data_IF_169228187699
#
_entry.id   IF_169228187699
#
_cell.length_a   1.000
_cell.length_b   1.000
_cell.length_c   1.000
_cell.angle_alpha   90.00
_cell.angle_beta   90.00
_cell.angle_gamma   90.00
#
_symmetry.space_group_name_H-M   'P 1'
#
loop_
_entity.id
_entity.type
_entity.pdbx_description
1 polymer ?
#
# COMPACT_ATOMS: atom_id res chain seq x y z
N UNK A 1 -4.52 -1.17 2.93
CA UNK A 1 -5.75 -0.72 3.18
C UNK A 1 -6.50 0.45 2.59
N UNK A 2 -6.07 1.33 2.19
CA UNK A 2 -7.11 2.64 1.42
C UNK A 2 -7.43 2.05 0.04
N UNK A 3 -6.64 1.44 -0.67
CA UNK A 3 -6.87 1.27 -2.07
C UNK A 3 -8.29 0.11 -1.58
N UNK A 4 -8.46 -0.82 -0.79
CA UNK A 4 -9.89 -1.14 -0.37
C UNK A 4 -10.67 -0.63 0.01
N UNK A 5 -10.22 0.25 0.93
CA UNK A 5 -11.89 1.52 1.35
C UNK A 5 -12.40 1.99 -0.01
N UNK A 6 -11.10 2.64 -0.78
CA UNK A 6 -12.00 3.41 -2.08
C UNK A 6 -12.22 2.07 -3.07
N UNK A 7 -12.33 0.57 -3.16
CA UNK A 7 -12.95 -0.30 -3.80
C UNK A 7 -11.80 -0.47 -5.44
N UNK A 8 -10.61 0.26 -4.79
CA UNK A 8 -9.30 -0.07 -5.64
C UNK A 8 -8.41 -1.25 -5.43
N UNK A 9 -8.68 -2.21 -4.62
CA UNK A 9 -7.82 -3.08 -4.17
C UNK A 9 -8.30 -5.00 -4.88
N UNK A 10 -7.34 -5.19 -5.54
CA UNK A 10 -7.67 -6.58 -6.03
C UNK A 10 -7.41 -7.74 -4.65
N UNK A 11 -6.95 -7.37 -3.53
CA UNK A 11 -6.71 -8.36 -2.17
C UNK A 11 -7.63 -8.19 -1.56
N UNK A 12 -8.84 -7.35 -0.86
CA UNK A 12 -9.24 -7.54 -0.39
C UNK A 12 -10.35 -6.00 -0.40
N UNK A 13 -11.62 -6.29 0.25
CA UNK A 13 -12.46 -5.03 0.49
C UNK A 13 -12.86 -3.96 1.05
N UNK A 14 -13.50 -3.53 1.27
CA UNK A 14 -14.05 -2.24 2.45
C UNK A 14 -14.41 -2.85 3.76
N UNK A 15 -15.23 -3.64 3.35
CA UNK A 15 -15.94 -4.49 4.25
C UNK A 15 -14.77 -5.95 5.17
N UNK A 16 -13.70 -5.77 4.38
CA UNK A 16 -12.87 -6.46 5.45
C UNK A 16 -11.95 -6.11 6.44
N UNK A 17 -12.02 -4.64 5.82
CA UNK A 17 -11.00 -3.64 6.29
C UNK A 17 -11.66 -3.32 7.66
N UNK A 18 -12.92 -2.98 7.26
CA UNK A 18 -14.06 -2.62 8.33
C UNK A 18 -14.16 -3.92 9.88
N UNK A 19 -14.35 -4.53 9.53
CA UNK A 19 -14.62 -5.67 10.68
C UNK A 19 -13.13 -6.01 11.28
N UNK A 20 -12.06 -5.84 10.62
CA UNK A 20 -10.87 -5.86 11.35
C UNK A 20 -10.59 -4.92 11.96
N UNK A 21 -10.99 -3.76 11.58
CA UNK A 21 -11.22 -2.73 12.24
C UNK A 21 -11.70 -2.55 13.85
N UNK A 22 -12.95 -2.61 13.62
CA UNK A 22 -13.79 -3.14 15.02
C UNK A 22 -13.63 -4.38 15.97
N UNK A 23 -12.93 -5.27 15.28
CA UNK A 23 -12.13 -6.24 16.18
C UNK A 23 -12.96 -7.27 16.35
N UNK A 24 -13.85 -7.34 15.28
CA UNK A 24 -14.80 -8.70 15.06
C UNK A 24 -14.40 -9.93 14.34
N UNK A 25 -12.49 -9.51 13.35
CA UNK A 25 -12.44 -10.71 12.92
C UNK A 25 -11.05 -10.36 13.18
N UNK A 26 -10.18 -12.19 13.49
CA UNK A 26 -8.99 -11.78 13.42
C UNK A 26 -8.27 -10.92 12.22
N UNK A 27 -6.81 -10.20 12.63
CA UNK A 27 -5.88 -10.03 11.14
C UNK A 27 -5.83 -11.42 10.39
N UNK A 28 -5.57 -10.95 8.97
CA UNK A 28 -5.46 -12.01 7.88
C UNK A 28 -4.03 -12.50 8.14
N UNK A 29 -3.88 -13.69 8.04
CA UNK A 29 -2.26 -14.78 8.23
C UNK A 29 -1.93 -14.34 7.07
N UNK A 30 -0.65 -13.94 7.48
CA UNK A 30 0.47 -14.04 6.54
C UNK A 30 0.27 -15.23 5.38
N UNK A 31 0.37 -14.98 4.03
CA UNK A 31 0.43 -15.92 2.56
C UNK A 31 1.58 -16.27 2.79
N UNK A 32 1.70 -17.22 1.73
CA UNK A 32 3.40 -17.18 1.63
C UNK A 32 3.92 -16.26 0.46
N UNK A 33 3.10 -15.90 -0.67
CA UNK A 33 3.57 -14.86 -1.18
C UNK A 33 3.82 -13.44 -0.61
N UNK A 34 2.92 -13.15 0.96
CA UNK A 34 3.45 -11.46 1.53
C UNK A 34 4.68 -11.99 2.14
N UNK A 35 4.80 -13.25 2.84
CA UNK A 35 6.20 -13.87 3.34
C UNK A 35 7.73 -13.63 2.60
N UNK A 36 7.41 -14.11 1.01
CA UNK A 36 8.27 -13.76 0.17
C UNK A 36 8.42 -12.77 -0.14
N UNK A 37 7.42 -11.92 -0.55
CA UNK A 37 7.69 -10.13 -0.64
C UNK A 37 8.25 -9.63 0.53
N UNK A 38 8.65 -9.57 1.96
CA UNK A 38 9.08 -9.32 2.82
C UNK A 38 10.53 -10.13 3.11
N UNK A 39 11.03 -10.70 2.65
CA UNK A 39 11.59 -11.77 2.03
C UNK A 39 13.16 -10.58 1.24
N UNK A 40 12.18 -10.84 0.14
CA UNK A 40 12.76 -9.73 -0.78
C UNK A 40 12.93 -8.48 -1.13
N UNK A 41 11.85 -7.90 -0.32
CA UNK A 41 12.21 -6.28 -0.05
C UNK A 41 13.68 -5.67 0.10
N UNK A 42 14.14 -5.85 1.24
CA UNK A 42 15.44 -5.38 1.36
C UNK A 42 16.38 -5.55 -0.18
N UNK A 43 16.12 -6.36 -0.71
CA UNK A 43 17.09 -6.56 -2.13
C UNK A 43 16.72 -5.85 -3.37
N UNK A 44 15.12 -5.63 -2.98
CA UNK A 44 14.75 -4.65 -3.67
C UNK A 44 14.86 -3.11 -3.61
N UNK A 45 14.58 -2.93 -2.04
CA UNK A 45 15.39 -1.78 -1.76
C UNK A 45 16.76 -1.13 -3.18
N UNK A 46 17.61 -2.27 -2.35
CA UNK A 46 18.59 -2.20 -2.37
C UNK A 46 19.11 -2.23 -3.67
N UNK A 47 18.92 -2.76 -4.65
CA UNK A 47 18.62 -2.22 -6.09
C UNK A 47 18.16 -1.19 -6.74
N UNK A 48 17.23 -0.16 -6.24
CA UNK A 48 17.17 0.57 -6.26
C UNK A 48 17.68 1.78 -5.99
N UNK A 49 18.23 1.91 -4.76
CA UNK A 49 19.54 2.44 -4.15
C UNK A 49 20.58 2.63 -4.74
N UNK A 50 20.75 1.48 -5.45
CA UNK A 50 22.30 1.41 -7.06
C UNK A 50 21.80 1.84 -7.80
N UNK A 51 20.68 1.68 -8.46
CA UNK A 51 20.03 2.42 -9.60
C UNK A 51 19.86 3.92 -9.73
N UNK A 52 19.43 4.24 -8.43
CA UNK A 52 19.27 5.94 -8.54
C UNK A 52 20.94 6.36 -7.43
N UNK A 53 21.66 5.51 -7.33
CA UNK A 53 22.81 5.97 -6.86
C UNK A 53 22.95 6.90 -5.21
N UNK A 54 21.58 6.44 -4.72
CA UNK A 54 21.21 7.07 -3.39
C UNK A 54 21.88 5.91 -2.04
N UNK A 55 22.04 6.89 -0.98
CA UNK A 55 21.84 5.81 0.49
C UNK A 55 20.67 6.01 1.20
N UNK A 56 19.88 5.04 2.19
CA UNK A 56 19.07 5.06 2.30
C UNK A 56 19.04 4.47 4.19
N UNK A 57 17.12 4.72 4.74
CA UNK A 57 17.29 4.11 5.76
C UNK A 57 16.07 2.95 6.08
N UNK A 58 16.10 1.98 6.58
CA UNK A 58 15.07 0.79 6.36
C UNK A 58 14.61 0.76 8.18
N UNK A 59 14.98 1.93 8.49
CA UNK A 59 14.46 1.49 10.04
C UNK A 59 12.53 1.52 10.21
N UNK A 60 11.76 1.92 9.00
CA UNK A 60 10.50 1.25 8.82
C UNK A 60 10.02 2.13 9.74
N UNK A 61 9.72 2.82 10.64
CA UNK A 61 8.81 3.87 11.29
C UNK A 61 7.29 3.54 10.70
N UNK A 62 6.08 3.12 11.65
CA UNK A 62 4.93 3.63 11.51
C UNK A 62 4.60 5.34 11.55
N UNK A 63 4.20 5.75 10.76
CA UNK A 63 4.14 7.44 11.08
C UNK A 63 2.66 7.54 10.91
N UNK A 64 2.42 7.91 12.30
CA UNK A 64 0.62 8.69 11.93
C UNK A 64 0.26 9.57 11.72
N UNK A 65 -0.62 10.37 10.61
CA UNK A 65 -1.36 12.01 10.72
C UNK A 65 -1.57 12.72 11.95
N UNK A 66 -1.70 13.59 11.69
CA UNK A 66 -1.57 14.35 13.40
C UNK A 66 -3.01 14.64 13.80
N UNK A 67 -3.95 14.66 12.92
CA UNK A 67 -5.54 15.07 13.03
C UNK A 67 -6.23 14.11 12.33
N UNK A 68 -5.68 13.18 11.30
CA UNK A 68 -6.51 12.46 10.46
C UNK A 68 -6.44 10.93 10.84
N UNK A 69 -7.32 9.85 10.62
CA UNK A 69 -6.86 8.36 11.06
C UNK A 69 -6.23 7.82 9.52
N UNK A 70 -4.87 8.35 9.76
CA UNK A 70 -4.41 7.82 8.20
C UNK A 70 -2.83 7.49 9.36
N UNK A 71 -2.40 6.37 8.45
CA UNK A 71 -1.03 6.16 8.68
C UNK A 71 -0.65 5.62 7.79
N UNK A 72 1.48 5.18 8.14
CA UNK A 72 2.23 4.46 7.11
C UNK A 72 2.95 4.10 7.46
N UNK A 73 3.38 3.56 7.16
CA UNK A 73 5.28 2.98 7.26
C UNK A 73 6.05 2.85 5.49
N UNK A 74 6.75 3.66 5.61
CA UNK A 74 7.58 3.44 3.85
C UNK A 74 8.74 2.39 4.56
N UNK A 75 8.86 1.52 3.20
CA UNK A 75 9.86 0.74 2.99
C UNK A 75 11.19 1.03 3.54
N UNK A 76 11.35 2.37 2.74
CA UNK A 76 12.84 2.88 2.76
C UNK A 76 12.82 4.66 3.00
N UNK A 77 13.57 5.11 3.27
CA UNK A 77 13.36 6.50 3.64
C UNK A 77 15.37 6.99 2.87
N UNK A 78 14.75 7.67 1.91
CA UNK A 78 16.26 8.56 1.41
C UNK A 78 17.11 9.51 1.61
N UNK A 79 18.36 9.04 2.01
CA UNK A 79 19.10 9.59 2.81
C UNK A 79 19.43 11.43 2.07
N UNK A 80 19.01 12.55 2.87
CA UNK A 80 19.55 13.72 2.20
C UNK A 80 18.38 14.19 0.94
N UNK A 81 16.98 13.22 0.52
CA UNK A 81 16.08 13.68 -0.36
C UNK A 81 14.80 13.60 0.90
N UNK A 82 14.06 14.73 0.13
CA UNK A 82 12.47 14.78 0.70
C UNK A 82 11.68 13.27 0.18
N UNK A 83 12.35 12.16 -0.23
CA UNK A 83 11.68 11.14 -0.72
C UNK A 83 11.48 9.69 -0.47
N UNK A 84 11.17 8.73 -0.53
CA UNK A 84 10.89 7.42 0.25
C UNK A 84 10.88 6.31 -0.99
N UNK A 85 10.99 4.92 -0.45
CA UNK A 85 11.32 3.92 -1.63
C UNK A 85 9.84 3.05 -0.93
N UNK A 86 9.00 2.41 -1.85
CA UNK A 86 7.84 1.30 -1.87
C UNK A 86 7.86 0.44 -2.18
N UNK A 87 8.93 -1.32 -2.23
CA UNK A 87 9.24 -1.91 -2.62
C UNK A 87 7.97 -2.75 -2.97
N UNK A 88 8.08 -3.51 -4.66
CA UNK A 88 6.98 -4.22 -4.89
C UNK A 88 6.88 -5.82 -5.26
N UNK A 89 6.71 -6.40 -5.07
CA UNK A 89 7.08 -8.22 -5.65
C UNK A 89 5.63 -8.75 -5.96
N UNK A 90 6.00 -8.95 -7.39
CA UNK A 90 4.46 -9.37 -7.90
C UNK A 90 4.41 -10.34 -8.82
N UNK A 91 3.28 -10.96 -9.14
CA UNK A 91 3.64 -12.09 -10.72
C UNK A 91 2.39 -11.80 -11.36
N UNK A 92 1.61 -10.37 -11.69
CA UNK A 92 0.52 -9.48 -12.02
C UNK A 92 1.36 -8.63 -12.40
N UNK A 93 1.10 -9.14 -13.78
CA UNK A 93 2.01 -7.59 -14.67
C UNK A 93 1.16 -6.44 -15.47
N UNK A 94 -0.08 -6.63 -14.75
CA UNK A 94 -1.56 -5.98 -15.72
C UNK A 94 -1.21 -4.40 -14.36
N UNK A 95 -1.41 -3.62 -15.22
CA UNK A 95 -1.50 -2.02 -14.79
C UNK A 95 0.15 -1.67 -14.41
N UNK A 96 0.99 -2.11 -14.79
CA UNK A 96 2.59 -1.73 -14.67
C UNK A 96 2.96 -1.10 -16.22
N UNK A 97 2.94 -0.16 -16.58
CA UNK A 97 3.40 0.29 -17.86
C UNK A 97 4.67 0.54 -18.08
N UNK A 98 5.42 1.79 -18.92
CA UNK A 98 6.33 2.16 -19.23
C UNK A 98 7.39 1.91 -18.15
N UNK A 99 8.77 1.80 -18.12
CA UNK A 99 9.77 1.59 -16.93
C UNK A 99 10.04 3.11 -16.94
N UNK A 100 9.86 4.01 -15.48
CA UNK A 100 10.08 5.58 -15.15
C UNK A 100 9.25 6.16 -15.08
N UNK A 101 8.01 5.63 -15.62
CA UNK A 101 6.80 6.47 -15.75
C UNK A 101 6.34 6.92 -14.07
N UNK A 102 4.91 7.23 -13.80
CA UNK A 102 4.31 6.67 -12.94
C UNK A 102 3.17 5.84 -13.03
N UNK A 103 2.99 4.82 -14.39
CA UNK A 103 2.09 4.34 -14.90
C UNK A 103 2.13 2.93 -13.98
N UNK A 104 1.47 2.60 -12.36
CA UNK A 104 1.47 1.69 -11.80
C UNK A 104 -0.17 1.66 -11.37
N UNK A 105 -0.37 0.24 -10.94
CA UNK A 105 -1.40 -0.27 -10.45
C UNK A 105 -2.35 0.77 -9.67
N UNK A 106 -3.42 1.10 -9.24
CA UNK A 106 -4.23 2.32 -8.80
C UNK A 106 -4.35 1.80 -7.54
N UNK A 107 -4.21 0.71 -6.79
CA UNK A 107 -4.14 0.25 -5.64
C UNK A 107 -2.74 0.52 -5.13
N UNK A 108 -1.96 0.60 -5.36
CA UNK A 108 -0.11 1.20 -5.42
C UNK A 108 -0.16 2.42 -5.79
N UNK A 109 -0.75 3.22 -6.69
CA UNK A 109 -1.04 4.70 -6.55
C UNK A 109 -1.73 5.30 -5.18
N UNK A 110 -2.86 4.72 -4.95
CA UNK A 110 -3.73 5.03 -3.68
C UNK A 110 -2.72 5.52 -2.65
N UNK A 111 -2.04 4.20 -2.32
CA UNK A 111 -1.10 3.77 -1.28
C UNK A 111 0.64 4.76 -1.97
N UNK A 112 0.70 5.79 -2.76
CA UNK A 112 1.99 6.24 -3.04
C UNK A 112 1.69 7.78 -2.40
N UNK A 113 0.17 8.21 -2.94
CA UNK A 113 -0.54 9.18 -2.39
C UNK A 113 -0.78 9.46 -0.91
N UNK A 114 -0.88 8.33 -0.33
CA UNK A 114 -1.50 8.43 0.77
C UNK A 114 0.05 8.80 1.96
N UNK A 115 0.84 8.20 1.18
CA UNK A 115 2.33 8.37 2.02
C UNK A 115 2.92 9.45 2.07
N UNK A 116 3.09 9.97 0.88
CA UNK A 116 3.03 11.39 0.44
C UNK A 116 2.24 12.23 1.48
N UNK A 117 1.46 12.27 1.39
CA UNK A 117 0.23 13.05 2.29
C UNK A 117 0.64 12.89 3.64
N UNK A 118 0.99 12.00 4.06
CA UNK A 118 1.14 12.06 5.68
C UNK A 118 2.28 12.10 5.99
N UNK A 119 3.40 12.08 4.87
CA UNK A 119 4.80 12.40 5.51
C UNK A 119 5.33 13.44 4.87
N UNK A 120 4.86 14.19 4.17
CA UNK A 120 5.28 15.36 3.26
C UNK A 120 6.02 15.23 2.24
N UNK A 121 6.35 13.95 1.64
CA UNK A 121 7.38 13.90 1.21
C UNK A 121 7.02 14.19 -0.72
N UNK A 122 8.16 14.17 -1.38
CA UNK A 122 7.69 14.87 -2.74
C UNK A 122 7.57 13.73 -3.51
N UNK A 123 8.29 12.37 -3.47
CA UNK A 123 8.17 11.46 -4.29
C UNK A 123 8.38 9.79 -3.37
N UNK A 124 7.80 8.86 -4.52
CA UNK A 124 7.40 7.70 -3.82
C UNK A 124 8.33 6.73 -4.99
N UNK A 125 9.78 6.34 -4.79
CA UNK A 125 10.00 4.81 -5.72
C UNK A 125 9.55 3.97 -5.32
N UNK A 126 8.85 3.59 -6.80
CA UNK A 126 8.42 2.26 -6.19
C UNK A 126 9.15 1.07 -7.49
N UNK A 127 10.20 0.71 -6.70
CA UNK A 127 11.18 -0.52 -7.32
C UNK A 127 9.88 -1.86 -7.43
N UNK A 128 10.20 -2.22 -8.70
CA UNK A 128 8.75 -3.98 -8.67
C UNK A 128 9.67 -4.81 -9.22
N UNK A 129 9.57 -6.28 -8.23
CA UNK A 129 9.88 -7.27 -8.95
C UNK A 129 8.80 -7.95 -9.43
N UNK A 130 8.78 -8.36 -11.11
CA UNK A 130 7.75 -8.63 -11.63
C UNK A 130 8.25 -10.42 -11.81
N UNK A 131 7.81 -11.36 -11.60
CA UNK A 131 7.72 -12.48 -12.08
C UNK A 131 6.63 -13.34 -12.83
N UNK A 132 7.14 -13.18 -13.45
CA UNK A 132 5.99 -13.48 -15.05
C UNK A 132 6.13 -14.92 -15.32
N UNK A 133 5.66 -16.35 -15.16
CA UNK A 133 6.83 -17.75 -15.24
C UNK A 133 8.02 -18.04 -14.67
N UNK A 134 8.45 -18.32 -15.66
CA UNK A 134 10.26 -18.22 -15.63
C UNK A 134 10.83 -17.01 -15.35
N UNK A 135 10.43 -15.97 -15.57
CA UNK A 135 10.78 -14.63 -16.29
C UNK A 135 10.53 -13.62 -14.96
N UNK A 136 12.21 -13.24 -14.68
CA UNK A 136 12.23 -12.00 -13.31
C UNK A 136 12.96 -10.86 -14.50
N UNK A 137 12.01 -9.67 -13.68
CA UNK A 137 11.57 -8.43 -14.59
C UNK A 137 12.10 -7.48 -13.32
N UNK A 138 13.01 -6.23 -13.39
CA UNK A 138 12.96 -5.36 -12.33
C UNK A 138 12.88 -4.09 -13.04
N UNK A 139 11.81 -3.50 -12.84
CA UNK A 139 11.46 -2.05 -13.08
C UNK A 139 11.43 -0.88 -11.50
N UNK A 140 12.17 0.30 -12.41
CA UNK A 140 11.91 1.06 -11.19
C UNK A 140 10.95 2.16 -11.81
N UNK A 141 9.52 2.73 -10.74
CA UNK A 141 8.62 3.82 -11.02
C UNK A 141 9.20 4.87 -10.24
N UNK A 142 8.46 6.23 -10.83
CA UNK A 142 8.57 7.45 -10.01
C UNK A 142 7.15 8.04 -9.84
N UNK A 143 6.35 8.13 -9.08
CA UNK A 143 5.20 9.01 -8.22
C UNK A 143 5.79 10.47 -7.83
N UNK A 144 5.07 11.40 -8.32
CA UNK A 144 5.47 12.28 -7.94
C UNK A 144 4.24 12.70 -7.22
N UNK A 145 4.31 13.91 -6.51
CA UNK A 145 3.11 14.23 -5.15
C UNK A 145 2.17 15.17 -6.05
N UNK A 146 1.06 15.04 -5.78
CA UNK A 146 -0.05 15.60 -6.23
C UNK A 146 -0.62 15.66 -4.91
N UNK A 147 -0.79 17.19 -4.35
CA UNK A 147 -1.26 17.66 -3.80
C UNK A 147 -3.15 17.18 -3.43
N UNK A 148 -3.94 17.17 -4.28
CA UNK A 148 -5.05 17.43 -4.84
C UNK A 148 -5.57 16.19 -4.64
N UNK A 149 -5.08 15.49 -4.83
CA UNK A 149 -5.24 13.56 -5.20
C UNK A 149 -4.68 13.37 -3.81
N UNK A 150 -3.89 13.64 -2.89
CA UNK A 150 -3.57 12.84 -1.66
C UNK A 150 -4.24 13.71 -0.88
N UNK A 151 -5.02 14.94 -0.81
CA UNK A 151 -6.16 15.41 -0.30
C UNK A 151 -7.59 15.15 -0.50
N UNK A 152 -7.59 14.80 -1.22
CA UNK A 152 -9.01 13.95 -2.06
C UNK A 152 -9.23 12.40 -1.29
N UNK A 153 -8.02 11.30 -1.79
CA UNK A 153 -8.35 10.30 -1.04
C UNK A 153 -7.81 10.80 0.75
N UNK A 154 -7.47 11.45 1.15
CA UNK A 154 -7.41 11.73 2.98
C UNK A 154 -8.52 11.84 3.35
N UNK A 155 -9.49 12.50 2.29
CA UNK A 155 -10.44 13.40 3.37
C UNK A 155 -11.84 11.82 2.62
N UNK A 156 -11.46 10.65 2.02
CA UNK A 156 -12.58 10.10 1.21
C UNK A 156 -12.17 8.49 2.24
N UNK A 157 -10.98 8.45 2.63
CA UNK A 157 -10.60 7.58 3.35
C UNK A 157 -10.67 7.92 5.12
N UNK A 158 -11.02 9.42 5.36
CA UNK A 158 -11.10 9.85 6.37
C UNK A 158 -12.69 9.57 6.58
N UNK A 159 -13.63 10.43 5.89
CA UNK A 159 -14.70 10.19 5.88
C UNK A 159 -15.80 9.07 5.84
N UNK A 160 -14.89 7.88 5.48
CA UNK A 160 -15.69 6.11 5.56
C UNK A 160 -14.82 5.92 6.63
N UNK A 161 -13.88 6.28 7.48
CA UNK A 161 -13.42 6.12 8.73
C UNK A 161 -14.57 6.28 9.75
N UNK A 162 -15.02 7.65 9.87
CA UNK A 162 -15.93 7.76 10.54
C UNK A 162 -17.16 6.88 10.27
N UNK A 163 -17.76 7.15 9.04
CA UNK A 163 -18.95 6.77 8.73
C UNK A 163 -19.28 5.63 9.39
N UNK A 164 -18.08 4.39 8.89
CA UNK A 164 -17.92 3.13 9.29
C UNK A 164 -17.86 2.67 10.28
N UNK A 165 -16.07 2.56 10.94
CA UNK A 165 -15.34 2.07 11.75
C UNK A 165 -15.74 2.99 13.02
N UNK A 166 -15.49 4.53 13.36
CA UNK A 166 -16.12 5.37 14.55
C UNK A 166 -18.10 4.85 14.70
N UNK A 167 -18.65 5.09 13.85
CA UNK A 167 -19.92 4.89 14.49
C UNK A 167 -20.32 3.09 14.08
N UNK A 168 -19.75 2.52 14.35
CA UNK A 168 -19.78 1.01 13.75
C UNK A 168 -20.70 0.20 12.49
N UNK A 169 -20.98 1.01 11.84
CA UNK A 169 -21.77 0.77 10.62
C UNK A 169 -21.10 0.32 9.41
N UNK A 170 -21.67 -0.77 9.28
CA UNK A 170 -20.78 -1.72 8.23
C UNK A 170 -20.98 -0.87 6.89
N UNK A 171 -19.81 -1.10 5.79
CA UNK A 171 -19.79 -0.90 4.91
C UNK A 171 -21.22 -1.74 3.90
N UNK A 172 -22.22 -0.75 2.97
CA UNK A 172 -23.30 -1.75 2.14
C UNK A 172 -22.42 -2.23 0.85
N UNK A 173 -22.63 -3.45 0.80
CA UNK A 173 -22.38 -4.00 -0.51
C UNK A 173 -21.72 -5.00 -1.07
N UNK A 174 -21.19 -5.00 0.12
CA UNK A 174 -19.82 -6.32 -0.27
C UNK A 174 -20.39 -7.53 0.88
N UNK A 175 -20.84 -8.90 0.46
CA UNK A 175 -20.77 -10.00 0.98
C UNK A 175 -19.51 -10.18 1.74
N UNK A 176 -18.76 -10.46 2.34
CA UNK A 176 -17.54 -10.95 2.70
C UNK A 176 -16.78 -12.64 1.61
N UNK A 177 -16.09 -12.33 1.65
CA UNK A 177 -15.53 -13.74 0.34
C UNK A 177 -15.51 -14.61 1.89
N UNK A 178 -15.86 -16.20 0.84
CA UNK A 178 -15.95 -17.45 2.08
C UNK A 178 -14.91 -17.67 2.97
N UNK A 179 -13.38 -17.29 2.37
CA UNK A 179 -12.51 -17.69 3.20
C UNK A 179 -12.21 -16.45 4.59
N UNK A 180 -13.09 -15.47 4.16
CA UNK A 180 -13.74 -14.37 5.77
C UNK A 180 -13.96 -14.74 5.93
N UNK A 181 -15.58 -15.50 5.76
CA UNK A 181 -16.66 -15.65 6.60
C UNK A 181 -16.49 -17.07 7.40
N UNK A 182 -15.45 -17.94 7.11
CA UNK A 182 -14.79 -18.90 8.13
C UNK A 182 -14.11 -17.90 9.22
N UNK A 183 -13.16 -17.56 8.97
CA UNK A 183 -12.42 -16.49 9.72
C UNK A 183 -13.50 -16.19 10.87
N UNK A 184 -14.42 -15.24 10.10
CA UNK A 184 -15.63 -14.67 11.04
C UNK A 184 -16.28 -15.78 11.90
N UNK A 185 -16.26 -16.56 11.69
CA UNK A 185 -17.35 -18.12 12.01
C UNK A 185 -15.88 -18.86 13.27
N UNK A 186 -14.90 -18.25 13.06
CA UNK A 186 -13.92 -19.07 14.06
C UNK A 186 -14.00 -21.15 13.95
N UNK A 187 -14.15 -20.87 12.68
CA UNK A 187 -14.20 -22.23 12.00
C UNK A 187 -12.58 -22.52 11.65
#
# INVERSE_FOLDING_TARGET
ESAAVLGLSPFQSAADIYFEKVGDVEPRPATEAMESGTRLEPVIIDWCAKKLGVQYLDDRPTITHKTLPLCCTPDATILGANEIIDAKKTSMPDGWGEEGTDEIPECYQVQAHQQMFVLGVERVWVPVLLLTGFREEWRLYCVRRDEDLGADIAQRVSAWWRKHVVARVPPAGALPDESFLKRLRRE
#
